data_IF_243986190414
#
_entry.id   IF_243986190414
#
_cell.length_a   1.000
_cell.length_b   1.000
_cell.length_c   1.000
_cell.angle_alpha   90.00
_cell.angle_beta   90.00
_cell.angle_gamma   90.00
#
_symmetry.space_group_name_H-M   'P 1'
#
loop_
_entity.id
_entity.type
_entity.pdbx_description
1 polymer ?
#
# COMPACT_ATOMS: atom_id res chain seq x y z
N UNK A 1 -82.19 4.44 -22.95
CA UNK A 1 -82.24 4.74 -24.75
C UNK A 1 -81.07 5.48 -24.63
N UNK A 2 -80.10 4.66 -25.43
CA UNK A 2 -79.54 3.57 -26.23
C UNK A 2 -77.96 3.87 -26.24
N UNK A 3 -77.34 2.13 -25.73
CA UNK A 3 -75.33 2.44 -26.35
C UNK A 3 -75.64 2.27 -28.13
N UNK A 4 -74.52 2.58 -28.62
CA UNK A 4 -73.87 1.86 -29.37
C UNK A 4 -72.33 1.19 -29.30
N UNK A 5 -72.28 0.36 -29.66
CA UNK A 5 -70.96 -0.33 -29.70
C UNK A 5 -70.02 -0.36 -30.34
N UNK A 6 -68.42 -0.15 -30.63
CA UNK A 6 -67.60 -0.40 -31.30
C UNK A 6 -66.30 -1.50 -30.93
N UNK A 7 -66.25 -2.35 -31.64
CA UNK A 7 -65.17 -2.91 -31.94
C UNK A 7 -64.21 -2.74 -32.42
N UNK A 8 -63.06 -2.68 -32.05
CA UNK A 8 -61.47 -2.62 -32.94
C UNK A 8 -60.73 -3.28 -32.85
N UNK A 9 -60.57 -3.94 -33.61
CA UNK A 9 -59.42 -5.60 -33.61
C UNK A 9 -57.88 -5.05 -33.78
N UNK A 10 -57.20 -5.75 -34.05
CA UNK A 10 -56.12 -6.24 -34.31
C UNK A 10 -54.63 -5.54 -33.41
N UNK A 11 -53.64 -6.90 -33.11
CA UNK A 11 -52.01 -6.74 -32.78
C UNK A 11 -51.29 -6.17 -33.95
N UNK A 12 -49.96 -5.50 -33.99
CA UNK A 12 -48.84 -5.51 -34.67
C UNK A 12 -47.89 -5.87 -33.83
N UNK A 13 -47.09 -6.61 -33.95
CA UNK A 13 -45.38 -6.94 -33.90
C UNK A 13 -44.96 -5.90 -34.16
N UNK A 14 -44.09 -5.50 -34.09
CA UNK A 14 -42.34 -5.62 -34.38
C UNK A 14 -41.34 -4.53 -33.82
N UNK A 15 -39.89 -5.05 -33.37
CA UNK A 15 -39.18 -4.82 -33.35
C UNK A 15 -38.53 -3.41 -32.72
N UNK A 16 -37.78 -3.06 -32.44
CA UNK A 16 -35.86 -2.97 -32.37
C UNK A 16 -35.57 -2.88 -31.67
N UNK A 17 -34.27 -3.64 -31.01
CA UNK A 17 -33.11 -3.17 -30.73
C UNK A 17 -32.78 -2.24 -29.38
N UNK A 18 -32.32 -3.62 -28.57
CA UNK A 18 -31.30 -2.84 -26.84
C UNK A 18 -30.21 -3.03 -26.98
N UNK A 19 -29.34 -2.69 -27.58
CA UNK A 19 -27.70 -2.13 -26.88
C UNK A 19 -27.24 -3.59 -26.53
N UNK A 20 -25.40 -3.89 -27.37
CA UNK A 20 -24.43 -3.83 -26.94
C UNK A 20 -24.06 -3.72 -25.38
N UNK A 21 -23.62 -4.74 -24.99
CA UNK A 21 -23.12 -4.59 -23.05
C UNK A 21 -21.97 -4.73 -23.79
N UNK A 22 -21.12 -3.32 -23.65
CA UNK A 22 -19.78 -3.16 -23.53
C UNK A 22 -19.45 -4.60 -23.03
N UNK A 23 -17.77 -4.89 -23.16
CA UNK A 23 -16.56 -5.28 -22.79
C UNK A 23 -16.30 -5.30 -21.13
N UNK A 24 -16.55 -6.03 -20.71
CA UNK A 24 -16.10 -6.25 -18.96
C UNK A 24 -14.45 -5.54 -19.04
N UNK A 25 -14.08 -4.78 -19.62
CA UNK A 25 -12.46 -4.18 -19.09
C UNK A 25 -12.27 -4.96 -17.59
N UNK A 26 -11.28 -6.31 -17.83
CA UNK A 26 -10.84 -6.69 -16.83
C UNK A 26 -9.43 -5.59 -16.46
N UNK A 27 -10.01 -5.75 -15.33
CA UNK A 27 -8.98 -4.81 -13.94
C UNK A 27 -8.07 -5.85 -13.78
N UNK A 28 -6.76 -6.08 -14.20
CA UNK A 28 -6.21 -6.53 -14.07
C UNK A 28 -5.72 -5.69 -12.48
N UNK A 29 -6.21 -6.12 -11.28
CA UNK A 29 -5.71 -6.01 -10.09
C UNK A 29 -4.78 -7.40 -10.32
N UNK A 30 -3.09 -7.21 -10.57
CA UNK A 30 -2.32 -8.04 -10.27
C UNK A 30 -2.10 -8.35 -8.71
N UNK A 31 -2.75 -9.75 -8.70
CA UNK A 31 -3.08 -10.39 -7.38
C UNK A 31 -1.74 -11.04 -6.90
N UNK A 32 -0.83 -10.69 -5.75
CA UNK A 32 0.38 -11.49 -6.05
C UNK A 32 0.34 -12.92 -6.37
N UNK A 33 1.18 -13.27 -6.81
CA UNK A 33 1.23 -14.62 -7.39
C UNK A 33 1.24 -16.13 -5.99
N UNK A 34 1.50 -16.86 -6.53
CA UNK A 34 1.49 -18.02 -4.89
C UNK A 34 2.97 -17.67 -5.08
N UNK A 35 3.58 -17.81 -6.00
CA UNK A 35 5.01 -17.83 -6.22
C UNK A 35 5.44 -16.58 -5.40
N UNK A 36 5.01 -15.46 -5.78
CA UNK A 36 6.35 -14.46 -5.42
C UNK A 36 5.52 -14.28 -3.88
N UNK A 37 4.67 -14.86 -3.29
CA UNK A 37 4.16 -14.88 -2.18
C UNK A 37 5.07 -15.94 -1.08
N UNK A 38 5.19 -16.80 -2.17
CA UNK A 38 6.35 -17.84 -0.94
C UNK A 38 7.71 -17.14 -0.83
N UNK A 39 7.89 -16.72 -2.05
CA UNK A 39 9.28 -15.72 -2.14
C UNK A 39 9.41 -14.56 -1.28
N UNK A 40 8.69 -14.05 -1.05
CA UNK A 40 8.66 -12.68 -0.22
C UNK A 40 8.51 -13.43 1.17
N UNK A 41 7.40 -14.51 1.83
CA UNK A 41 7.70 -15.21 2.91
C UNK A 41 9.15 -15.80 3.35
N UNK A 42 9.58 -16.43 2.13
CA UNK A 42 11.32 -17.00 2.16
C UNK A 42 12.38 -15.86 2.91
N UNK A 43 12.21 -14.34 2.08
CA UNK A 43 12.84 -13.52 2.50
C UNK A 43 12.53 -12.65 3.61
N UNK A 44 11.41 -12.57 3.99
CA UNK A 44 11.25 -12.26 5.62
C UNK A 44 11.65 -13.07 6.58
N UNK A 45 11.53 -13.94 6.44
CA UNK A 45 11.83 -15.39 7.33
C UNK A 45 13.74 -15.35 7.54
N UNK A 46 14.08 -15.20 6.38
CA UNK A 46 15.27 -14.99 6.15
C UNK A 46 16.06 -13.64 6.99
N UNK A 47 15.12 -12.50 6.70
CA UNK A 47 15.58 -11.10 6.97
C UNK A 47 15.33 -11.24 8.86
N UNK A 48 14.54 -12.02 9.16
CA UNK A 48 14.20 -12.48 10.83
C UNK A 48 15.53 -13.20 11.04
N UNK A 49 15.98 -13.85 10.63
CA UNK A 49 16.63 -15.05 10.88
C UNK A 49 18.32 -14.70 11.30
N UNK A 50 18.55 -13.92 9.93
CA UNK A 50 20.00 -13.12 9.91
C UNK A 50 20.05 -12.17 10.96
N UNK A 51 18.70 -11.63 11.58
CA UNK A 51 18.36 -10.20 11.83
C UNK A 51 18.74 -8.83 11.28
N UNK A 52 18.70 -8.94 9.61
CA UNK A 52 18.87 -8.26 8.57
C UNK A 52 17.27 -7.86 8.49
N UNK A 53 17.22 -5.83 8.95
CA UNK A 53 16.03 -5.63 9.01
C UNK A 53 15.82 -4.94 7.63
N UNK A 54 16.24 -4.63 6.65
CA UNK A 54 16.42 -3.62 5.18
C UNK A 54 15.75 -5.01 4.78
N UNK A 55 16.37 -5.90 4.50
CA UNK A 55 15.80 -7.47 3.87
C UNK A 55 14.16 -8.26 4.19
N UNK A 56 14.10 -8.00 5.53
CA UNK A 56 13.01 -7.99 6.21
C UNK A 56 11.24 -6.86 5.37
N UNK A 57 12.04 -5.38 5.36
CA UNK A 57 11.68 -4.84 5.38
C UNK A 57 11.03 -4.83 3.88
N UNK A 58 11.94 -5.19 3.28
CA UNK A 58 11.63 -5.04 1.73
C UNK A 58 10.51 -6.49 1.61
N UNK A 59 10.92 -6.77 2.13
CA UNK A 59 9.72 -8.20 1.89
C UNK A 59 8.26 -7.54 2.50
N UNK A 60 8.59 -7.48 3.14
CA UNK A 60 7.10 -6.55 4.04
C UNK A 60 6.15 -5.08 2.91
N UNK A 61 7.35 -4.69 2.39
CA UNK A 61 6.81 -3.61 1.72
C UNK A 61 6.45 -4.57 0.09
N UNK A 62 6.87 -5.56 -0.49
CA UNK A 62 6.85 -6.28 -1.55
C UNK A 62 5.18 -6.76 -1.53
N UNK A 63 5.20 -7.67 -0.48
CA UNK A 63 3.25 -8.52 -0.10
C UNK A 63 2.54 -8.02 1.00
N UNK A 64 1.78 -7.89 0.72
CA UNK A 64 0.45 -7.86 1.61
C UNK A 64 0.29 -9.28 2.44
N UNK A 65 0.60 -10.19 2.06
CA UNK A 65 0.91 -11.40 3.00
C UNK A 65 1.73 -11.43 4.01
N UNK A 66 2.78 -10.80 3.53
CA UNK A 66 3.80 -10.39 4.53
C UNK A 66 3.46 -9.94 5.58
N UNK A 67 2.78 -8.79 4.88
CA UNK A 67 2.15 -7.61 6.20
C UNK A 67 1.34 -8.32 6.59
N UNK A 68 0.34 -9.21 6.26
CA UNK A 68 -0.88 -9.68 7.33
C UNK A 68 -0.18 -10.41 8.41
N UNK A 69 0.78 -11.16 8.20
CA UNK A 69 1.59 -12.32 9.12
C UNK A 69 2.49 -11.37 10.38
N UNK A 70 3.30 -10.14 9.71
CA UNK A 70 3.85 -9.37 10.40
C UNK A 70 3.73 -7.95 10.50
N UNK A 71 2.20 -7.75 11.09
CA UNK A 71 1.46 -6.97 11.53
C UNK A 71 0.97 -7.76 12.82
N UNK A 72 1.16 -6.81 14.00
CA UNK A 72 1.14 -7.13 15.32
C UNK A 72 -0.50 -7.16 15.51
N UNK A 73 -1.07 -7.78 16.26
CA UNK A 73 -2.72 -7.88 16.57
C UNK A 73 -3.79 -6.33 16.46
N UNK A 74 -2.36 -5.52 17.04
CA UNK A 74 -2.85 -4.07 17.35
C UNK A 74 -2.08 -3.32 17.09
N UNK A 75 -2.00 -2.05 16.08
CA UNK A 75 -1.19 -1.15 15.42
C UNK A 75 -1.50 -0.03 16.18
N UNK A 76 -0.60 0.84 17.16
CA UNK A 76 -0.98 1.93 17.62
C UNK A 76 -0.39 2.99 16.46
N UNK A 77 -1.74 3.82 16.25
CA UNK A 77 -1.25 5.17 15.44
C UNK A 77 -0.64 6.51 16.93
N UNK A 78 0.03 6.96 16.62
CA UNK A 78 1.25 7.81 16.89
C UNK A 78 1.16 9.08 16.28
N UNK A 79 1.16 10.31 17.00
CA UNK A 79 2.38 11.25 16.30
C UNK A 79 3.21 11.54 16.27
N UNK A 80 4.13 11.44 15.12
CA UNK A 80 4.94 11.61 14.91
C UNK A 80 5.99 12.49 15.47
N UNK A 81 6.10 13.40 15.76
CA UNK A 81 6.25 14.90 16.59
C UNK A 81 6.87 13.88 18.29
N UNK A 82 5.75 13.12 18.57
CA UNK A 82 5.48 12.54 19.89
C UNK A 82 4.62 11.00 19.96
N UNK A 83 6.05 10.20 19.25
CA UNK A 83 5.98 9.18 19.71
C UNK A 83 5.76 8.26 20.64
N UNK A 84 5.99 9.38 22.03
CA UNK A 84 6.06 8.18 22.99
C UNK A 84 4.47 8.75 23.96
N UNK A 85 3.86 9.54 23.20
CA UNK A 85 2.72 9.40 23.67
C UNK A 85 1.81 8.91 22.93
N UNK A 86 0.72 8.28 23.61
CA UNK A 86 -0.52 7.33 23.43
C UNK A 86 -1.51 8.26 22.62
N UNK A 87 -2.29 7.98 21.37
CA UNK A 87 -2.96 8.94 21.09
C UNK A 87 -4.17 8.65 21.29
N UNK A 88 -4.29 7.42 22.09
CA UNK A 88 -5.58 6.71 22.52
C UNK A 88 -6.31 5.99 21.11
N UNK A 89 -5.44 6.01 19.73
CA UNK A 89 -6.11 5.03 18.66
C UNK A 89 -5.28 3.68 18.53
N UNK A 90 -6.02 2.82 18.54
CA UNK A 90 -5.38 1.74 18.14
C UNK A 90 -6.62 0.65 17.49
N UNK A 91 -5.44 0.40 15.81
CA UNK A 91 -6.40 -0.19 15.08
C UNK A 91 -6.18 -2.03 15.24
N UNK A 92 -6.96 -2.39 15.12
CA UNK A 92 -7.07 -3.60 14.89
C UNK A 92 -6.30 -4.45 13.74
N UNK A 93 -5.51 -5.54 13.70
CA UNK A 93 -4.49 -5.60 12.33
C UNK A 93 -5.34 -6.08 11.02
N UNK A 94 -6.41 -6.47 11.85
CA UNK A 94 -7.86 -6.80 10.36
C UNK A 94 -8.68 -5.45 10.35
N UNK A 95 -8.12 -4.22 10.61
CA UNK A 95 -8.27 -2.71 10.33
C UNK A 95 -7.37 -2.01 9.91
N UNK A 96 -6.30 -2.21 9.81
CA UNK A 96 -4.75 -1.90 9.64
C UNK A 96 -4.77 -1.98 7.91
N UNK A 97 -4.87 -1.62 7.47
CA UNK A 97 -4.96 -1.45 5.78
C UNK A 97 -4.13 -0.54 5.12
N UNK A 98 -3.44 0.35 5.33
CA UNK A 98 -2.85 1.25 4.59
C UNK A 98 -1.52 1.04 5.22
N UNK A 99 -0.40 0.61 4.05
CA UNK A 99 0.80 1.17 4.41
C UNK A 99 1.31 1.73 3.10
N UNK A 100 2.00 3.08 3.39
CA UNK A 100 2.21 4.16 2.48
C UNK A 100 3.72 3.65 2.17
N UNK A 101 3.98 2.58 1.61
CA UNK A 101 5.75 2.74 1.24
C UNK A 101 5.53 1.98 0.31
N UNK A 102 6.09 2.08 -1.10
CA UNK A 102 6.44 1.43 -2.04
C UNK A 102 8.37 1.32 -2.91
N UNK A 103 8.60 0.37 -3.22
CA UNK A 103 9.73 0.64 -3.84
C UNK A 103 9.70 0.94 -5.67
N UNK A 104 10.05 1.50 -6.11
CA UNK A 104 10.70 1.43 -7.53
C UNK A 104 12.19 1.52 -7.84
N UNK A 105 12.44 0.39 -8.26
CA UNK A 105 14.07 -0.16 -8.27
C UNK A 105 14.56 -0.29 -6.62
N UNK A 106 15.39 0.92 -6.65
CA UNK A 106 16.32 0.76 -5.41
C UNK A 106 15.54 2.46 -4.58
N UNK A 107 14.76 2.86 -4.85
CA UNK A 107 13.98 4.28 -4.78
C UNK A 107 13.21 3.93 -3.32
N UNK A 108 12.89 4.46 -2.43
CA UNK A 108 11.76 4.65 -1.96
C UNK A 108 10.58 5.47 -2.24
N UNK A 109 8.96 5.37 -2.27
CA UNK A 109 8.14 6.03 -2.71
C UNK A 109 7.09 5.29 -2.26
N UNK A 110 6.19 6.89 -2.39
CA UNK A 110 4.83 6.55 -1.96
C UNK A 110 4.19 5.67 -2.47
N UNK A 111 3.40 4.73 -2.04
CA UNK A 111 2.44 3.62 -2.33
C UNK A 111 1.14 4.12 -3.65
N UNK A 112 0.47 5.64 -2.61
CA UNK A 112 -0.49 5.80 -3.68
C UNK A 112 0.16 6.93 -4.84
N UNK A 113 1.19 7.06 -4.97
CA UNK A 113 1.68 7.97 -6.25
C UNK A 113 2.67 6.78 -7.01
N UNK A 114 2.93 5.87 -6.94
CA UNK A 114 3.46 4.66 -7.56
C UNK A 114 2.25 4.09 -8.26
N UNK A 115 1.15 3.76 -7.62
CA UNK A 115 0.13 3.31 -8.68
C UNK A 115 -0.97 4.66 -9.39
N UNK A 116 -0.73 5.49 -9.27
CA UNK A 116 -0.92 6.56 -10.04
C UNK A 116 0.07 6.80 -11.14
N UNK A 117 1.15 6.75 -11.25
CA UNK A 117 2.37 6.08 -11.96
C UNK A 117 2.60 5.05 -12.50
N UNK A 118 2.08 4.02 -12.54
CA UNK A 118 1.84 2.50 -13.09
C UNK A 118 0.62 2.86 -13.97
N UNK A 119 -0.07 3.73 -13.67
CA UNK A 119 -1.75 3.73 -14.39
C UNK A 119 -1.44 4.60 -15.66
N UNK A 120 -0.71 5.82 -15.25
CA UNK A 120 -0.41 6.39 -15.98
C UNK A 120 0.90 7.40 -15.78
N UNK A 121 2.45 6.65 -16.83
CA UNK A 121 3.51 7.42 -16.39
C UNK A 121 3.64 8.82 -16.53
N UNK A 122 2.81 9.61 -17.07
CA UNK A 122 3.35 10.89 -16.90
C UNK A 122 2.57 11.38 -15.87
N UNK A 123 1.86 10.63 -14.66
CA UNK A 123 1.96 11.18 -13.78
C UNK A 123 3.29 10.66 -12.73
N UNK A 124 4.12 11.63 -12.24
CA UNK A 124 5.32 11.08 -11.65
C UNK A 124 5.05 10.38 -10.19
N UNK A 125 5.92 9.35 -10.05
CA UNK A 125 5.51 8.97 -8.26
C UNK A 125 6.67 10.24 -7.49
N UNK A 126 6.14 10.02 -6.14
CA UNK A 126 6.37 10.78 -5.44
C UNK A 126 8.07 10.45 -4.21
N UNK A 127 8.94 10.85 -4.51
CA UNK A 127 10.20 9.58 -3.53
C UNK A 127 10.18 9.98 -2.14
N UNK A 128 10.55 9.31 -1.43
CA UNK A 128 10.58 9.29 0.27
C UNK A 128 12.16 9.13 0.45
N UNK A 129 12.50 10.68 1.25
CA UNK A 129 13.44 11.03 2.10
C UNK A 129 13.40 9.50 3.30
N UNK A 130 14.45 8.52 3.67
CA UNK A 130 13.80 7.13 4.07
C UNK A 130 15.31 7.52 5.94
N UNK A 131 14.84 6.99 7.07
CA UNK A 131 15.90 7.04 7.56
C UNK A 131 15.41 5.91 8.34
N UNK A 132 16.40 4.97 8.88
CA UNK A 132 16.68 3.60 9.78
C UNK A 132 17.02 3.92 11.03
N UNK A 133 16.42 4.12 12.19
CA UNK A 133 17.04 3.73 13.41
C UNK A 133 16.94 2.58 14.57
N UNK A 134 18.04 1.95 14.98
CA UNK A 134 18.06 1.06 15.33
C UNK A 134 17.71 1.18 16.94
N UNK A 135 16.55 0.71 17.36
CA UNK A 135 16.89 1.31 19.49
C UNK A 135 17.12 0.08 19.96
N UNK A 136 17.31 0.62 21.26
CA UNK A 136 17.79 -0.31 22.41
C UNK A 136 17.19 -1.48 22.34
N UNK A 137 16.10 -1.95 22.52
CA UNK A 137 15.08 -2.88 22.78
C UNK A 137 15.29 -3.62 21.48
N UNK A 138 15.96 -3.51 20.61
CA UNK A 138 16.14 -4.40 19.24
C UNK A 138 14.35 -3.91 18.14
N UNK A 139 13.95 -3.11 18.65
CA UNK A 139 12.80 -2.57 17.64
C UNK A 139 13.68 -1.30 16.77
N UNK A 140 12.99 -1.38 15.31
CA UNK A 140 13.33 -0.29 14.52
C UNK A 140 12.11 0.40 14.03
N UNK A 141 12.85 1.77 13.96
CA UNK A 141 12.04 2.80 13.83
C UNK A 141 12.34 2.69 12.02
N UNK A 142 11.46 3.03 11.36
CA UNK A 142 11.80 3.32 9.68
C UNK A 142 10.81 4.67 9.73
N UNK A 143 11.76 5.61 9.08
CA UNK A 143 11.19 7.45 9.21
C UNK A 143 11.19 7.83 7.52
N UNK A 144 10.26 8.40 6.91
CA UNK A 144 9.83 8.58 5.54
C UNK A 144 9.24 9.86 5.22
N UNK A 145 10.16 11.37 4.40
CA UNK A 145 9.22 12.18 4.14
C UNK A 145 9.49 12.29 2.93
N UNK A 146 8.33 12.14 2.30
CA UNK A 146 8.29 13.00 0.47
C UNK A 146 9.15 14.25 0.33
N UNK A 147 9.48 13.99 -0.99
CA UNK A 147 10.99 14.68 -1.40
C UNK A 147 11.28 14.78 -2.98
N UNK A 148 11.79 15.69 -3.20
CA UNK A 148 12.37 15.80 -4.45
C UNK A 148 13.60 15.68 -4.02
N UNK A 149 14.34 14.59 -5.15
CA UNK A 149 15.52 13.90 -4.89
C UNK A 149 16.16 14.16 -6.66
N UNK A 150 17.08 14.28 -6.40
CA UNK A 150 18.54 14.63 -7.16
C UNK A 150 19.14 13.25 -7.53
N UNK A 151 19.49 12.50 -8.65
CA UNK A 151 20.29 11.70 -8.42
C UNK A 151 21.65 12.46 -8.45
N UNK A 152 22.63 11.88 -7.79
CA UNK A 152 24.19 12.29 -7.65
C UNK A 152 24.83 11.82 -8.73
N UNK A 153 24.53 11.13 -9.59
CA UNK A 153 25.17 10.84 -10.89
C UNK A 153 26.01 9.64 -10.93
N UNK A 154 27.07 9.76 -9.55
CA UNK A 154 27.80 8.63 -9.05
C UNK A 154 27.40 7.67 -7.80
N UNK A 155 27.35 6.89 -8.44
CA UNK A 155 26.66 5.60 -7.66
C UNK A 155 24.95 5.40 -7.67
N UNK A 156 24.67 4.71 -6.51
CA UNK A 156 23.19 4.66 -6.12
C UNK A 156 22.60 5.83 -5.18
N UNK A 157 23.76 6.89 -4.91
CA UNK A 157 22.97 8.25 -4.10
C UNK A 157 22.56 8.77 -4.73
N UNK A 158 21.38 9.40 -3.97
CA UNK A 158 20.33 10.44 -3.61
C UNK A 158 20.67 11.93 -2.84
N UNK A 159 20.89 12.66 -3.56
CA UNK A 159 20.65 14.05 -2.46
C UNK A 159 19.15 14.22 -2.38
N UNK A 160 18.56 15.05 -1.34
CA UNK A 160 17.24 15.71 -1.02
C UNK A 160 17.51 17.13 -1.45
N UNK A 161 17.34 17.38 -2.42
CA UNK A 161 16.94 19.22 -2.32
C UNK A 161 16.14 19.82 -1.92
N UNK A 162 14.85 19.20 -1.48
CA UNK A 162 13.74 19.38 -0.65
C UNK A 162 12.82 18.82 -0.55
N UNK A 163 12.37 18.78 0.67
CA UNK A 163 10.89 17.84 1.47
C UNK A 163 9.72 18.60 1.01
N UNK A 164 8.89 17.51 0.95
CA UNK A 164 7.35 18.21 -0.15
C UNK A 164 6.62 17.86 1.02
N UNK A 165 6.23 16.56 1.75
CA UNK A 165 5.58 17.03 2.66
C UNK A 165 5.57 16.42 4.22
N UNK A 166 4.90 15.97 5.04
CA UNK A 166 4.66 15.67 6.52
C UNK A 166 5.63 14.82 6.51
N UNK A 167 6.40 14.55 7.70
CA UNK A 167 7.18 12.96 8.15
C UNK A 167 6.19 12.65 8.31
N UNK A 168 6.36 10.46 8.41
CA UNK A 168 5.78 9.87 8.93
C UNK A 168 6.80 8.95 9.41
N UNK A 169 6.61 7.62 9.58
CA UNK A 169 7.18 6.51 10.39
C UNK A 169 6.45 5.62 10.22
N UNK A 170 7.71 4.37 11.15
CA UNK A 170 6.42 2.65 11.20
C UNK A 170 7.40 2.46 12.12
N UNK A 171 7.20 1.99 13.50
CA UNK A 171 7.85 0.78 14.25
C UNK A 171 7.75 -0.52 14.48
N UNK A 172 8.96 -1.14 14.29
CA UNK A 172 8.50 -2.48 14.39
C UNK A 172 9.58 -3.19 14.99
N UNK A 173 8.81 -3.53 16.03
CA UNK A 173 8.89 -4.24 17.40
C UNK A 173 9.25 -6.07 17.45
N UNK A 174 10.57 -6.02 17.93
CA UNK A 174 10.86 -7.29 18.27
C UNK A 174 10.19 -8.35 18.85
N UNK A 175 9.20 -9.46 18.41
CA UNK A 175 8.35 -10.31 19.26
C UNK A 175 8.28 -11.96 18.30
N UNK A 176 8.27 -12.48 18.83
CA UNK A 176 8.52 -14.10 19.12
C UNK A 176 9.12 -14.37 17.65
N UNK A 177 10.36 -13.88 17.88
CA UNK A 177 11.71 -14.45 16.89
C UNK A 177 11.85 -13.37 15.61
N UNK A 178 10.61 -12.37 15.23
CA UNK A 178 10.70 -11.60 14.39
C UNK A 178 10.20 -9.74 14.34
N UNK A 179 10.77 -9.34 13.69
CA UNK A 179 9.94 -7.92 13.66
C UNK A 179 8.53 -7.67 13.68
N UNK A 180 7.54 -7.10 14.49
CA UNK A 180 6.05 -7.08 13.67
C UNK A 180 6.15 -5.17 13.59
N UNK A 181 4.81 -5.01 12.80
CA UNK A 181 4.80 -3.40 12.88
C UNK A 181 3.63 -3.08 13.90
N UNK A 182 4.19 -2.25 14.62
CA UNK A 182 3.30 -1.77 16.32
C UNK A 182 3.04 -0.21 16.30
N UNK A 183 3.49 0.13 15.56
CA UNK A 183 3.00 1.66 15.65
C UNK A 183 3.23 2.43 14.07
N UNK A 184 1.87 3.27 13.92
CA UNK A 184 1.79 4.24 12.60
C UNK A 184 2.08 5.69 13.08
N UNK A 185 3.44 5.95 12.90
CA UNK A 185 3.70 7.26 13.00
C UNK A 185 3.21 8.59 12.13
N UNK A 186 2.00 9.31 12.35
CA UNK A 186 1.43 10.49 11.52
C UNK A 186 2.28 11.89 11.99
#
# INVERSE_FOLDING_TARGET
MTRPFGLGRYSVLTCAAATLALLGTAQASFAETQTDMAEAMAQAKSGCSQKEFVQFLDAFIASPAVRAKYTAPSVEQRAFRQPAKASGTNLPASNYRIFNVSHVDWQFADTASVKRWEADPSQPYTALDVKFEDLPDGSYRFTYQPAILRDDEEGDGWTVERHIGKPAGYLFAWQNGCWQLTQDLR
#
